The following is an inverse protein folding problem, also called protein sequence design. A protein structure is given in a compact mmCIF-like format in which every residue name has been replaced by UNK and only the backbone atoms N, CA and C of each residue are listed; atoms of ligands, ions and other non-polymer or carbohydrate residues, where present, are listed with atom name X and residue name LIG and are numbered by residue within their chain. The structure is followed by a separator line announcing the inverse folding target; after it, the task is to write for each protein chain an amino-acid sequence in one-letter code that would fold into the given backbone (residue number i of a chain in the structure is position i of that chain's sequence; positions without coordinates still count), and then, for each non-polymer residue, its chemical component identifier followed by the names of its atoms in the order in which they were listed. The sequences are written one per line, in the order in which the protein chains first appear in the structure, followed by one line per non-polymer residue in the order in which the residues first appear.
data_IF_016375492955
#
_entry.id   IF_016375492955
#
_cell.length_a   1.000
_cell.length_b   1.000
_cell.length_c   1.000
_cell.angle_alpha   90.00
_cell.angle_beta   90.00
_cell.angle_gamma   90.00
#
_symmetry.space_group_name_H-M   'P 1'
#
loop_
_entity.id
_entity.type
_entity.pdbx_description
1 polymer ?
#
# COMPACT_ATOMS: atom_id res chain seq x y z
N UNK A 1 28.57 -0.56 13.93
CA UNK A 1 27.88 -0.23 11.82
C UNK A 1 26.84 -0.94 11.97
N UNK A 2 25.94 -0.66 12.51
CA UNK A 2 24.61 -1.81 12.13
C UNK A 2 24.10 -2.30 10.63
N UNK A 3 24.43 -3.27 10.81
CA UNK A 3 24.15 -3.48 8.92
C UNK A 3 22.45 -3.25 8.91
N UNK A 4 22.32 -2.40 8.11
CA UNK A 4 20.60 -2.06 7.52
C UNK A 4 20.46 -3.23 6.66
N UNK A 5 19.96 -3.97 6.89
CA UNK A 5 19.28 -4.82 6.09
C UNK A 5 18.68 -4.34 4.89
N UNK A 6 19.03 -4.70 3.44
CA UNK A 6 18.63 -4.00 2.65
C UNK A 6 16.99 -4.59 2.33
N UNK A 7 15.94 -3.48 2.87
CA UNK A 7 14.38 -3.88 2.45
C UNK A 7 14.62 -4.29 1.08
N UNK A 8 14.51 -5.73 0.37
CA UNK A 8 13.56 -5.56 -1.18
C UNK A 8 12.35 -5.11 -1.18
N UNK A 9 12.37 -4.13 -2.04
CA UNK A 9 10.91 -3.58 -2.27
C UNK A 9 10.33 -3.83 -3.92
N UNK A 10 11.09 -4.50 -4.76
CA UNK A 10 11.10 -5.28 -6.10
C UNK A 10 9.35 -5.68 -6.59
N UNK A 11 9.00 -5.72 -5.88
CA UNK A 11 7.54 -6.50 -5.81
C UNK A 11 6.49 -5.87 -5.12
N UNK A 12 7.46 -4.16 -4.67
CA UNK A 12 6.07 -3.91 -3.69
C UNK A 12 5.54 -3.08 -4.54
N UNK A 13 4.46 -2.67 -4.93
CA UNK A 13 3.90 -1.16 -5.08
C UNK A 13 3.22 -0.16 -4.50
N UNK A 14 3.22 1.37 -5.23
CA UNK A 14 2.82 2.54 -4.46
C UNK A 14 1.30 2.65 -5.25
N UNK A 15 0.37 2.56 -4.37
CA UNK A 15 -1.26 3.46 -5.12
C UNK A 15 -1.52 4.70 -4.28
N UNK A 16 -1.91 5.68 -4.96
CA UNK A 16 -2.89 6.53 -4.93
C UNK A 16 -4.40 6.26 -4.29
N UNK A 17 -4.87 6.41 -3.03
CA UNK A 17 -6.41 6.53 -2.45
C UNK A 17 -6.59 7.40 -2.48
N UNK A 18 -7.83 8.01 -2.59
CA UNK A 18 -8.86 9.25 -1.85
C UNK A 18 -8.61 8.79 0.03
N UNK A 19 -9.19 9.96 1.13
CA UNK A 19 -8.99 9.92 2.50
C UNK A 19 -9.90 8.58 2.63
N UNK A 20 -11.17 8.63 2.58
CA UNK A 20 -12.15 7.71 2.93
C UNK A 20 -12.04 6.41 2.63
N UNK A 21 -11.73 5.79 1.26
CA UNK A 21 -11.82 4.31 0.91
C UNK A 21 -9.84 4.34 1.52
N UNK A 22 -8.85 4.65 1.70
CA UNK A 22 -7.83 5.03 2.37
C UNK A 22 -7.86 4.57 3.98
N UNK A 23 -8.89 5.07 4.38
CA UNK A 23 -8.85 4.72 5.96
C UNK A 23 -9.64 3.40 6.02
N UNK A 24 -10.78 3.38 5.25
CA UNK A 24 -11.35 1.92 4.89
C UNK A 24 -10.32 0.52 4.89
N UNK A 25 -9.68 0.93 3.83
CA UNK A 25 -8.18 -0.44 3.63
C UNK A 25 -7.01 -0.57 5.21
N UNK A 26 -6.83 0.52 5.67
CA UNK A 26 -6.05 1.05 6.85
C UNK A 26 -6.97 -0.05 8.16
N UNK A 27 -8.09 0.38 8.18
CA UNK A 27 -9.25 -0.50 9.06
C UNK A 27 -9.62 -1.88 9.06
N UNK A 28 -8.80 -2.62 7.77
CA UNK A 28 -9.67 -3.98 7.23
C UNK A 28 -10.88 -3.86 6.95
N UNK A 29 -11.94 -2.85 6.76
CA UNK A 29 -12.66 -2.92 6.26
C UNK A 29 -12.96 -2.81 4.70
N UNK A 30 -12.27 -2.51 4.07
CA UNK A 30 -12.27 -2.63 2.78
C UNK A 30 -11.29 -3.30 2.32
N UNK A 31 -11.19 -4.56 2.11
CA UNK A 31 -10.19 -5.78 1.52
C UNK A 31 -10.29 -5.74 0.36
N UNK A 32 -10.75 -5.31 -0.78
CA UNK A 32 -10.52 -5.28 -2.14
C UNK A 32 -9.99 -3.83 -2.50
N UNK A 33 -9.74 -3.77 -3.61
CA UNK A 33 -9.02 -2.12 -4.13
C UNK A 33 -9.38 -2.71 -6.08
N UNK A 34 -10.58 -2.13 -6.43
CA UNK A 34 -10.64 -2.41 -8.43
C UNK A 34 -9.43 -1.24 -9.06
N UNK A 35 -8.72 -1.81 -10.00
CA UNK A 35 -8.55 -0.49 -10.61
C UNK A 35 -8.60 -1.21 -12.57
N UNK A 36 -8.71 -0.27 -13.65
CA UNK A 36 -8.90 -0.88 -14.93
C UNK A 36 -7.38 -1.46 -15.48
N UNK A 37 -6.01 -1.52 -14.65
CA UNK A 37 -4.82 -2.35 -14.82
C UNK A 37 -5.01 -3.18 -14.14
N UNK A 38 -3.93 -4.29 -14.67
CA UNK A 38 -3.33 -5.34 -13.39
C UNK A 38 -1.86 -5.18 -13.91
N UNK A 39 -1.32 -4.74 -12.67
CA UNK A 39 -0.11 -4.91 -12.62
C UNK A 39 0.66 -5.97 -13.27
N UNK A 40 1.87 -5.56 -13.77
CA UNK A 40 2.84 -6.59 -14.15
C UNK A 40 3.71 -7.22 -13.41
N UNK A 41 3.27 -8.41 -13.03
CA UNK A 41 3.78 -9.02 -12.00
C UNK A 41 3.74 -9.95 -10.62
N UNK A 42 4.22 -10.30 -9.56
CA UNK A 42 3.49 -10.49 -8.33
C UNK A 42 3.48 -9.25 -7.43
N UNK A 43 2.50 -9.36 -7.09
CA UNK A 43 2.44 -8.20 -5.91
C UNK A 43 2.95 -8.62 -4.37
N UNK A 44 3.65 -8.09 -3.73
CA UNK A 44 4.28 -8.74 -2.32
C UNK A 44 3.72 -8.32 -1.88
N UNK A 45 3.58 -6.75 -1.50
CA UNK A 45 3.14 -5.91 -1.00
C UNK A 45 2.27 -4.35 -1.35
N UNK A 46 1.53 -3.79 -0.94
CA UNK A 46 0.77 -2.84 -1.49
C UNK A 46 0.62 -1.71 -0.36
N UNK A 47 1.90 -0.30 -0.76
CA UNK A 47 1.99 0.82 0.16
C UNK A 47 0.57 1.79 -0.27
N UNK A 48 -0.63 2.76 0.71
CA UNK A 48 -1.40 3.40 0.55
C UNK A 48 -1.00 4.38 0.60
N UNK A 49 -0.95 5.37 -0.55
CA UNK A 49 -0.69 6.65 -0.59
C UNK A 49 -1.71 7.54 0.00
N UNK A 50 -2.19 7.96 0.82
CA UNK A 50 -3.69 8.80 1.35
C UNK A 50 -3.59 10.50 0.24
N UNK A 51 -4.25 10.04 -0.35
CA UNK A 51 -4.58 11.70 -1.22
C UNK A 51 -4.92 13.26 -0.13
N UNK A 52 -5.48 14.02 -0.71
CA UNK A 52 -5.80 15.27 0.09
C UNK A 52 -6.45 15.00 0.87
N UNK A 53 -6.48 15.34 2.14
CA UNK A 53 -5.38 16.51 3.36
C UNK A 53 -4.47 15.74 3.72
N UNK A 54 -4.56 14.55 3.77
CA UNK A 54 -3.44 13.97 4.36
C UNK A 54 -2.55 13.53 3.98
N UNK A 55 -2.00 13.43 2.57
CA UNK A 55 -0.78 13.07 2.24
C UNK A 55 0.09 12.44 2.68
N UNK A 56 -0.03 11.23 2.63
CA UNK A 56 0.49 10.16 3.86
C UNK A 56 1.05 8.73 3.05
N UNK A 57 2.35 8.16 3.37
CA UNK A 57 2.24 6.46 2.92
C UNK A 57 2.16 6.00 4.21
N UNK A 58 1.45 4.87 3.88
CA UNK A 58 0.81 3.76 4.99
C UNK A 58 1.17 2.68 4.41
N UNK A 59 1.74 1.33 5.00
CA UNK A 59 1.91 0.06 4.47
C UNK A 59 0.39 -0.84 4.68
N UNK A 60 -0.05 -1.07 3.57
CA UNK A 60 -1.26 -2.13 3.82
C UNK A 60 -0.72 -3.76 4.02
N UNK A 61 -0.12 -3.47 5.40
CA UNK A 61 0.38 -4.84 5.72
C UNK A 61 -1.35 -5.99 6.20
N UNK A 62 -1.19 -7.27 5.61
CA UNK A 62 -1.91 -8.32 5.75
C UNK A 62 -1.75 -8.91 6.90
N UNK A 63 -0.72 -9.06 7.82
CA UNK A 63 -0.42 -9.89 9.08
C UNK A 63 -1.00 -8.80 10.34
N UNK A 64 -1.78 -9.27 10.50
CA UNK A 64 -2.69 -9.22 12.23
C UNK A 64 -0.88 -10.19 12.74
#
# INVERSE_FOLDING_TARGET
MEEIEEIDISNDIIITIKKEPSENILKGIKTYEFRKYIPKGSIRRVWVYTGMPVRKIRICDRNR
#
